data_IF_962343556327
#
_entry.id   IF_962343556327
#
_cell.length_a   1.000
_cell.length_b   1.000
_cell.length_c   1.000
_cell.angle_alpha   90.00
_cell.angle_beta   90.00
_cell.angle_gamma   90.00
#
_symmetry.space_group_name_H-M   'P 1'
#
loop_
_entity.id
_entity.type
_entity.pdbx_description
1 polymer ?
#
# COMPACT_ATOMS: atom_id res chain seq x y z
N UNK A 1 23.87 -2.23 29.63
CA UNK A 1 23.28 -0.87 28.72
C UNK A 1 21.87 -1.22 28.83
N UNK A 2 20.53 -1.25 29.27
CA UNK A 2 19.12 -1.70 28.89
C UNK A 2 18.80 -1.29 27.34
N UNK A 3 19.06 -2.10 26.56
CA UNK A 3 18.39 -2.40 25.41
C UNK A 3 16.79 -1.70 25.14
N UNK A 4 16.75 -0.26 25.15
CA UNK A 4 15.41 0.55 25.02
C UNK A 4 14.75 -0.68 23.43
N UNK A 5 13.60 -1.08 24.05
CA UNK A 5 13.25 -2.16 22.90
C UNK A 5 12.84 -1.17 21.63
N UNK A 6 13.28 -1.14 20.35
CA UNK A 6 13.13 -0.31 18.96
C UNK A 6 11.42 -0.20 18.53
N UNK A 7 10.87 0.51 19.60
CA UNK A 7 9.18 0.37 18.99
C UNK A 7 9.05 1.39 17.88
N UNK A 8 8.54 0.85 16.75
CA UNK A 8 7.80 1.33 15.43
C UNK A 8 6.44 1.86 15.67
N UNK A 9 6.28 3.16 15.82
CA UNK A 9 5.25 4.04 15.43
C UNK A 9 4.27 3.23 14.19
N UNK A 10 3.45 3.07 13.79
CA UNK A 10 2.82 2.82 12.41
C UNK A 10 1.47 3.49 12.52
N UNK A 11 1.77 4.63 11.27
CA UNK A 11 0.42 5.05 10.60
C UNK A 11 -0.79 4.32 9.86
N UNK A 12 -1.77 4.77 10.13
CA UNK A 12 -2.38 4.03 9.15
C UNK A 12 -2.50 2.82 9.57
N UNK A 13 -2.66 2.24 11.07
CA UNK A 13 -2.07 1.01 11.20
C UNK A 13 -3.87 -0.12 11.55
N UNK A 14 -4.46 0.71 11.04
CA UNK A 14 -6.44 0.10 11.15
C UNK A 14 -6.49 -0.12 9.74
N UNK A 15 -5.96 0.43 8.84
CA UNK A 15 -6.15 0.21 7.17
C UNK A 15 -5.18 -1.14 6.92
N UNK A 16 -5.38 -1.60 5.18
CA UNK A 16 -4.47 -2.78 4.63
C UNK A 16 -2.91 -2.85 5.06
N UNK A 17 -2.42 -2.02 4.30
CA UNK A 17 -1.01 -1.79 4.62
C UNK A 17 -0.55 -1.57 5.95
N UNK A 18 -1.00 -0.56 6.72
CA UNK A 18 -0.02 0.03 7.96
C UNK A 18 -0.64 -1.62 9.08
N UNK A 19 -1.83 -2.22 8.68
CA UNK A 19 -2.53 -3.23 9.28
C UNK A 19 -1.34 -4.74 9.19
N UNK A 20 -1.24 -4.79 8.01
CA UNK A 20 0.16 -5.41 8.05
C UNK A 20 1.45 -5.74 8.00
N UNK A 21 1.56 -4.12 7.88
CA UNK A 21 3.36 -4.12 8.80
C UNK A 21 2.91 -4.33 10.16
N UNK A 22 2.16 -3.87 11.13
CA UNK A 22 2.28 -3.84 12.35
C UNK A 22 1.84 -5.47 13.08
N UNK A 23 1.29 -6.01 11.70
CA UNK A 23 0.90 -7.50 11.95
C UNK A 23 2.15 -8.06 12.08
N UNK A 24 3.06 -7.62 10.94
CA UNK A 24 4.53 -8.44 10.60
C UNK A 24 5.51 -8.02 11.48
N UNK A 25 5.41 -6.66 12.15
CA UNK A 25 6.68 -6.81 13.37
C UNK A 25 6.31 -7.05 14.67
N UNK A 26 5.31 -7.43 15.03
CA UNK A 26 4.71 -8.13 16.41
C UNK A 26 4.65 -9.34 16.02
N UNK A 27 4.98 -10.03 14.70
CA UNK A 27 4.71 -11.64 14.63
C UNK A 27 6.50 -11.48 14.76
N UNK A 28 7.56 -10.58 14.72
CA UNK A 28 8.87 -10.76 14.51
C UNK A 28 9.16 -10.14 15.97
N UNK A 29 8.28 -9.87 17.29
CA UNK A 29 8.40 -9.17 18.32
C UNK A 29 9.14 -8.15 18.40
N UNK A 30 9.01 -7.24 17.43
CA UNK A 30 9.41 -6.05 17.41
C UNK A 30 7.74 -5.30 17.97
N UNK A 31 8.22 -4.13 19.01
CA UNK A 31 7.31 -3.49 19.75
C UNK A 31 6.88 -2.42 18.34
N UNK A 32 5.27 -2.53 18.86
CA UNK A 32 4.17 -1.83 17.19
C UNK A 32 3.37 -0.77 18.53
N UNK A 33 3.59 0.56 18.19
CA UNK A 33 2.70 1.57 18.77
C UNK A 33 1.81 1.95 17.35
N UNK A 34 0.58 1.81 17.66
CA UNK A 34 -0.51 1.66 16.38
C UNK A 34 -1.00 2.93 16.69
N UNK A 35 -1.05 3.72 15.35
CA UNK A 35 -1.72 5.13 15.26
C UNK A 35 -3.15 5.29 15.14
N UNK A 36 -4.13 5.27 15.85
CA UNK A 36 -5.32 5.63 14.88
C UNK A 36 -6.40 6.82 15.54
N UNK A 37 -7.24 6.86 14.71
CA UNK A 37 -8.23 7.75 15.26
C UNK A 37 -9.55 7.38 16.26
N UNK A 38 -9.52 6.08 16.34
CA UNK A 38 -10.59 5.54 17.08
C UNK A 38 -10.22 4.11 17.35
N UNK A 39 -9.53 4.16 18.70
CA UNK A 39 -8.92 3.24 19.46
C UNK A 39 -10.39 2.20 19.90
N UNK A 40 -11.67 2.58 19.78
CA UNK A 40 -12.79 1.39 19.71
C UNK A 40 -13.39 0.70 18.77
N UNK A 41 -12.14 0.94 17.87
CA UNK A 41 -12.85 0.24 16.40
C UNK A 41 -12.48 -1.42 16.64
N UNK A 42 -13.49 -2.52 16.27
CA UNK A 42 -12.87 -3.52 16.31
C UNK A 42 -11.36 -3.77 15.77
N UNK A 43 -10.60 -3.41 14.59
CA UNK A 43 -9.27 -3.72 14.25
C UNK A 43 -8.32 -2.95 15.17
N UNK A 44 -8.84 -1.67 15.84
CA UNK A 44 -7.79 -1.22 16.93
C UNK A 44 -7.65 -1.92 17.96
N UNK A 45 -8.85 -2.55 18.89
CA UNK A 45 -8.89 -3.46 19.68
C UNK A 45 -8.44 -4.89 19.44
N UNK A 46 -8.31 -5.44 18.06
CA UNK A 46 -7.43 -6.69 17.45
C UNK A 46 -5.74 -6.31 17.33
N UNK A 47 -5.59 -4.93 17.28
CA UNK A 47 -4.08 -4.68 17.38
C UNK A 47 -3.46 -4.73 18.85
N UNK A 48 -5.07 -3.77 19.42
CA UNK A 48 -4.31 -4.26 21.20
C UNK A 48 -4.14 -5.58 21.82
N UNK A 49 -5.24 -6.55 21.22
CA UNK A 49 -4.94 -7.97 21.82
C UNK A 49 -3.68 -8.75 21.22
N UNK A 50 -3.49 -8.17 19.44
CA UNK A 50 -2.03 -8.66 19.43
C UNK A 50 -0.98 -8.46 19.73
N UNK A 51 -0.98 -7.43 21.04
CA UNK A 51 0.16 -6.76 21.89
C UNK A 51 0.61 -5.48 21.44
N UNK A 52 -0.21 -4.59 20.93
CA UNK A 52 0.29 -3.20 19.91
C UNK A 52 0.07 -2.15 20.80
N UNK A 53 1.00 -1.36 21.34
CA UNK A 53 0.43 0.04 21.88
C UNK A 53 -0.51 1.08 20.72
N UNK A 54 -1.76 1.19 21.17
CA UNK A 54 -2.44 1.60 20.81
C UNK A 54 -2.83 2.97 21.11
N UNK A 55 -2.41 4.15 19.99
CA UNK A 55 -2.68 5.40 20.74
C UNK A 55 -3.84 6.22 19.85
N UNK A 56 -4.18 7.05 20.21
CA UNK A 56 -5.38 8.03 19.79
C UNK A 56 -4.86 9.25 19.19
N UNK A 57 -4.90 9.45 18.15
CA UNK A 57 -3.80 10.54 17.26
C UNK A 57 -4.82 10.85 15.61
N UNK A 58 -4.44 11.92 15.09
CA UNK A 58 -4.55 12.37 13.88
C UNK A 58 -3.18 12.62 13.07
N UNK A 59 -3.40 12.50 11.83
CA UNK A 59 -2.59 12.98 11.11
C UNK A 59 -2.23 14.62 10.33
N UNK A 60 -3.27 15.11 11.01
CA UNK A 60 -3.80 16.69 10.76
C UNK A 60 -3.39 17.43 12.33
N UNK A 61 -3.45 16.51 13.33
CA UNK A 61 -2.85 16.92 14.72
C UNK A 61 -1.67 16.85 14.92
N UNK A 62 -0.37 18.03 15.12
CA UNK A 62 0.64 17.55 15.50
C UNK A 62 0.71 17.40 17.05
N UNK A 63 0.38 18.21 17.48
CA UNK A 63 0.65 17.85 19.03
C UNK A 63 0.39 16.20 18.94
N UNK A 64 -0.72 15.54 18.39
CA UNK A 64 -1.14 13.79 18.39
C UNK A 64 0.06 13.61 17.88
N UNK A 65 0.71 13.94 17.11
CA UNK A 65 2.06 13.17 16.55
C UNK A 65 2.96 13.32 17.33
N UNK A 66 3.32 14.70 17.96
CA UNK A 66 4.31 14.41 19.01
C UNK A 66 4.39 13.50 20.09
N UNK A 67 3.28 13.38 20.30
CA UNK A 67 2.95 12.20 21.53
C UNK A 67 2.87 11.03 21.06
N UNK A 68 2.52 10.28 19.87
CA UNK A 68 2.78 9.44 19.13
C UNK A 68 3.83 8.79 18.98
N UNK A 69 4.99 9.97 18.62
CA UNK A 69 6.57 9.71 18.11
C UNK A 69 7.44 9.77 19.05
N UNK A 70 6.86 10.27 20.04
CA UNK A 70 7.84 10.35 21.64
C UNK A 70 8.23 9.03 21.63
N UNK A 71 9.48 9.02 21.94
CA UNK A 71 10.13 7.55 22.02
C UNK A 71 9.93 6.65 21.25
N UNK A 72 9.67 7.09 20.12
CA UNK A 72 9.52 5.64 18.75
C UNK A 72 10.76 5.80 18.28
N UNK A 73 11.51 4.66 18.31
CA UNK A 73 12.96 4.43 17.26
C UNK A 73 12.52 4.79 16.16
N UNK A 74 11.78 4.16 15.41
CA UNK A 74 11.16 4.15 13.78
C UNK A 74 10.21 4.61 13.69
N UNK A 75 9.38 4.82 12.43
CA UNK A 75 8.17 5.02 12.00
C UNK A 75 7.79 4.95 10.67
N UNK A 76 6.61 3.78 10.36
CA UNK A 76 6.07 3.46 9.41
C UNK A 76 5.28 4.70 9.16
N UNK A 77 5.33 5.28 8.00
CA UNK A 77 4.62 6.21 7.38
C UNK A 77 3.49 6.05 5.92
N UNK A 78 2.11 5.85 6.24
CA UNK A 78 1.71 5.48 5.06
C UNK A 78 0.21 6.25 5.26
N UNK A 79 -0.15 7.15 4.36
CA UNK A 79 -1.31 8.50 4.22
C UNK A 79 -2.41 7.79 3.32
N UNK A 80 -3.71 8.07 3.43
CA UNK A 80 -4.79 8.05 2.78
C UNK A 80 -4.61 9.50 1.50
N UNK A 81 -4.59 9.11 0.18
CA UNK A 81 -5.16 9.97 -0.71
C UNK A 81 -6.25 10.72 -0.67
N UNK A 82 -5.96 11.69 -1.13
CA UNK A 82 -7.72 12.37 -1.44
C UNK A 82 -8.21 12.39 -2.70
N UNK A 83 -9.38 11.58 -3.40
CA UNK A 83 -10.27 11.11 -4.07
C UNK A 83 -11.40 11.36 -4.55
N UNK A 84 -12.01 12.05 -5.44
CA UNK A 84 -13.58 12.20 -5.27
C UNK A 84 -14.12 10.80 -4.90
N UNK A 85 -15.03 11.06 -3.46
CA UNK A 85 -15.82 10.04 -2.80
C UNK A 85 -14.95 9.56 -2.18
N UNK A 86 -13.59 9.41 -1.99
CA UNK A 86 -12.73 9.32 -0.50
C UNK A 86 -13.11 10.33 0.53
N UNK A 87 -12.40 9.88 1.62
CA UNK A 87 -12.31 10.43 3.01
C UNK A 87 -11.85 11.95 2.94
N UNK A 88 -11.41 12.49 1.88
CA UNK A 88 -10.37 13.52 2.22
C UNK A 88 -11.23 14.42 0.90
N UNK A 89 -11.59 13.77 0.13
CA UNK A 89 -12.66 14.62 -0.99
C UNK A 89 -11.57 15.48 -2.08
N UNK A 90 -11.88 16.54 -1.84
CA UNK A 90 -10.68 17.40 -2.80
C UNK A 90 -9.44 18.29 -2.26
N UNK A 91 -9.65 17.76 -1.03
CA UNK A 91 -8.16 18.24 -0.37
C UNK A 91 -6.80 17.48 -0.92
N UNK A 92 -6.52 18.00 -1.89
CA UNK A 92 -5.31 18.02 -2.93
C UNK A 92 -4.11 17.58 -2.08
N UNK A 93 -4.10 18.70 -1.23
CA UNK A 93 -2.85 18.58 -0.57
C UNK A 93 -2.40 17.77 1.12
N UNK A 94 -3.87 16.82 1.30
CA UNK A 94 -3.60 16.48 2.64
C UNK A 94 -2.63 15.25 2.78
N UNK A 95 -2.27 14.51 1.79
CA UNK A 95 -1.26 13.81 2.00
C UNK A 95 0.17 14.49 2.12
N UNK A 96 0.64 15.22 1.20
CA UNK A 96 1.87 16.33 1.50
C UNK A 96 2.23 16.72 2.54
N UNK A 97 1.04 17.25 2.98
CA UNK A 97 0.57 17.70 4.50
C UNK A 97 0.91 17.68 5.34
N UNK A 98 0.14 15.82 5.62
CA UNK A 98 0.20 15.08 6.44
C UNK A 98 1.51 14.67 6.50
N UNK A 99 2.17 14.15 5.54
CA UNK A 99 3.56 13.64 5.05
C UNK A 99 4.63 14.74 5.60
N UNK A 100 4.69 15.36 5.45
CA UNK A 100 5.62 16.93 6.53
C UNK A 100 4.93 17.47 7.63
N UNK A 101 3.32 17.22 8.02
CA UNK A 101 3.56 17.11 9.80
C UNK A 101 4.14 15.82 10.81
N UNK A 102 4.07 14.65 10.15
CA UNK A 102 4.91 13.33 10.65
C UNK A 102 6.28 13.67 10.63
N UNK A 103 6.84 13.76 9.28
CA UNK A 103 8.49 13.67 9.19
C UNK A 103 9.06 14.73 10.21
N UNK A 104 8.32 16.00 10.24
CA UNK A 104 8.60 17.03 11.37
C UNK A 104 8.53 16.63 13.05
N UNK A 105 7.96 15.58 13.16
CA UNK A 105 7.71 15.25 14.39
C UNK A 105 8.06 14.03 14.95
N UNK A 106 8.73 13.44 13.81
CA UNK A 106 9.85 12.57 13.56
C UNK A 106 11.21 12.70 14.22
N UNK A 107 11.48 13.76 13.43
CA UNK A 107 12.58 14.37 13.50
C UNK A 107 13.02 15.23 14.69
N UNK A 108 12.00 15.61 15.41
CA UNK A 108 11.79 16.18 16.79
C UNK A 108 11.81 15.34 17.85
N UNK A 109 11.34 14.25 17.56
CA UNK A 109 11.56 12.64 18.25
C UNK A 109 12.80 11.96 18.32
N UNK A 110 13.54 12.53 17.72
CA UNK A 110 14.89 11.82 17.31
C UNK A 110 14.89 10.38 16.45
N UNK A 111 13.70 10.07 16.00
CA UNK A 111 13.82 8.58 14.98
C UNK A 111 14.45 8.85 14.01
N UNK A 112 14.86 7.37 14.34
CA UNK A 112 16.61 7.18 13.30
C UNK A 112 16.04 6.20 11.89
N UNK A 113 15.10 5.69 11.91
CA UNK A 113 14.23 5.46 10.84
C UNK A 113 13.02 5.44 10.28
N UNK A 114 12.68 6.21 9.04
CA UNK A 114 11.22 6.47 8.23
C UNK A 114 11.35 5.38 7.15
N UNK A 115 10.05 4.63 7.21
CA UNK A 115 9.74 3.96 5.96
C UNK A 115 8.61 3.85 5.72
N UNK A 116 8.63 5.16 4.39
CA UNK A 116 7.60 5.23 3.77
C UNK A 116 7.05 4.78 2.48
N UNK A 117 5.25 4.85 2.50
CA UNK A 117 4.66 4.03 1.44
C UNK A 117 4.22 5.36 1.05
N UNK A 118 4.73 4.94 -0.47
CA UNK A 118 4.20 5.81 -1.85
C UNK A 118 3.84 5.43 -2.57
N UNK A 119 4.25 4.87 -3.61
CA UNK A 119 2.89 4.17 -5.09
C UNK A 119 4.39 4.22 -6.23
N UNK A 120 4.41 3.14 -7.02
CA UNK A 120 4.71 3.22 -8.22
C UNK A 120 4.44 4.18 -9.57
N UNK A 121 5.15 4.74 -10.03
CA UNK A 121 5.69 5.54 -11.47
C UNK A 121 5.51 7.19 -10.77
N UNK A 122 6.14 7.60 -9.86
CA UNK A 122 6.48 8.69 -8.81
C UNK A 122 7.88 8.43 -9.48
N UNK A 123 8.35 9.76 -10.37
CA UNK A 123 9.64 10.09 -10.79
C UNK A 123 10.06 9.59 -12.14
N UNK A 124 8.57 8.71 -12.48
CA UNK A 124 8.37 8.16 -14.28
C UNK A 124 7.61 9.50 -15.19
N UNK A 125 7.75 8.78 -16.34
CA UNK A 125 7.31 9.61 -17.29
C UNK A 125 5.72 10.01 -16.79
N UNK A 126 4.98 8.87 -16.36
CA UNK A 126 3.67 8.78 -15.80
C UNK A 126 3.26 10.27 -14.96
N UNK A 127 4.17 10.85 -14.03
CA UNK A 127 3.66 11.47 -13.28
C UNK A 127 3.13 12.75 -13.48
N UNK A 128 3.98 13.00 -15.09
CA UNK A 128 3.30 14.53 -15.45
C UNK A 128 1.70 14.06 -16.19
N UNK A 129 1.20 13.07 -15.90
CA UNK A 129 0.29 12.60 -16.70
C UNK A 129 -1.01 12.19 -15.46
N UNK A 130 -0.69 12.32 -14.15
CA UNK A 130 -1.36 11.68 -13.39
C UNK A 130 -1.20 12.71 -12.18
N UNK A 131 -2.23 13.40 -11.62
CA UNK A 131 -2.28 13.96 -10.54
C UNK A 131 -2.11 13.47 -9.54
N UNK A 132 -2.29 12.24 -9.26
CA UNK A 132 -2.36 11.38 -8.08
C UNK A 132 -0.90 11.30 -8.24
N UNK A 133 -0.09 10.50 -9.16
CA UNK A 133 1.55 10.62 -9.00
C UNK A 133 2.45 12.00 -8.16
N UNK A 134 1.48 13.18 -9.03
CA UNK A 134 1.98 14.45 -8.48
C UNK A 134 1.95 14.83 -6.99
N UNK A 135 0.91 14.24 -6.48
CA UNK A 135 0.87 14.38 -4.76
C UNK A 135 1.64 13.26 -4.35
N UNK A 136 1.41 12.12 -4.40
CA UNK A 136 2.98 11.43 -3.91
C UNK A 136 4.37 11.73 -4.51
N UNK A 137 4.62 12.30 -4.93
CA UNK A 137 6.00 12.63 -5.54
C UNK A 137 6.40 14.23 -4.52
N UNK A 138 5.08 14.63 -4.04
CA UNK A 138 4.86 15.73 -3.17
C UNK A 138 5.42 15.02 -1.28
N UNK A 139 4.20 14.04 -1.05
CA UNK A 139 4.48 13.78 -0.18
C UNK A 139 5.95 12.80 0.17
N UNK A 140 6.77 12.28 -1.08
CA UNK A 140 8.00 12.04 -0.55
C UNK A 140 8.69 13.00 -0.48
N UNK A 141 9.07 13.96 -1.60
CA UNK A 141 9.55 15.57 -1.12
C UNK A 141 9.38 15.90 0.24
N UNK A 142 8.37 15.98 1.14
CA UNK A 142 7.85 15.94 2.16
C UNK A 142 8.52 15.54 3.08
N UNK A 143 8.48 13.66 3.06
CA UNK A 143 9.66 12.88 4.00
C UNK A 143 10.77 13.24 3.59
N UNK A 144 11.57 13.21 2.50
CA UNK A 144 12.70 13.32 2.14
C UNK A 144 13.11 15.11 2.50
N UNK A 145 12.69 15.69 3.13
CA UNK A 145 12.78 17.35 3.41
C UNK A 145 12.94 16.93 5.23
N UNK A 146 11.90 16.32 5.60
CA UNK A 146 12.37 16.30 7.30
C UNK A 146 13.58 15.72 7.79
N UNK A 147 14.45 15.68 6.95
CA UNK A 147 15.76 15.03 7.70
C UNK A 147 16.41 14.01 8.53
N UNK A 148 15.10 13.07 8.36
CA UNK A 148 14.96 11.57 9.25
C UNK A 148 15.36 10.67 8.15
N UNK A 149 16.43 9.83 8.41
CA UNK A 149 16.86 8.56 7.56
C UNK A 149 15.69 7.95 7.38
N UNK A 150 15.37 7.86 5.63
CA UNK A 150 14.50 7.09 5.47
C UNK A 150 14.59 5.89 4.24
N UNK A 151 13.50 5.20 3.76
CA UNK A 151 13.42 4.05 3.08
C UNK A 151 12.06 4.54 2.39
N UNK A 152 11.87 4.68 0.91
CA UNK A 152 10.55 4.70 0.54
C UNK A 152 10.24 3.68 -0.42
N UNK A 153 8.99 2.74 -0.28
CA UNK A 153 8.38 1.96 -0.70
C UNK A 153 7.18 2.54 -1.70
N UNK A 154 7.43 2.05 -3.04
CA UNK A 154 6.07 2.06 -3.99
C UNK A 154 5.67 0.79 -4.51
N UNK A 155 4.96 0.32 -3.54
CA UNK A 155 3.82 0.01 -4.32
C UNK A 155 3.01 -0.26 -5.69
N UNK A 156 2.83 -1.24 -6.02
CA UNK A 156 1.93 -1.31 -6.94
C UNK A 156 0.38 -1.58 -6.94
N UNK A 157 -0.43 -2.25 -7.66
CA UNK A 157 -1.85 -2.38 -7.74
C UNK A 157 -1.58 -3.75 -6.14
N UNK A 158 -2.55 -3.58 -5.27
CA UNK A 158 -2.60 -4.61 -4.67
C UNK A 158 -3.54 -5.94 -4.95
N UNK A 159 -3.30 -6.79 -4.74
CA UNK A 159 -3.66 -8.38 -5.13
C UNK A 159 -5.06 -8.63 -4.38
N UNK A 160 -5.50 -7.89 -3.27
CA UNK A 160 -6.57 -7.85 -2.26
C UNK A 160 -7.74 -7.00 -2.95
N UNK A 161 -7.05 -5.99 -4.02
CA UNK A 161 -7.91 -4.91 -4.42
C UNK A 161 -9.20 -5.76 -5.73
N UNK A 162 -8.49 -7.26 -6.12
CA UNK A 162 -9.20 -7.92 -7.12
C UNK A 162 -10.82 -7.97 -6.25
N UNK A 163 -10.65 -8.57 -5.26
CA UNK A 163 -11.01 -9.46 -4.49
C UNK A 163 -12.35 -8.89 -3.66
N UNK A 164 -11.99 -7.10 -2.94
CA UNK A 164 -12.79 -6.25 -2.31
C UNK A 164 -13.20 -4.85 -2.56
N UNK A 165 -12.20 -3.99 -2.77
CA UNK A 165 -12.94 -2.79 -2.31
C UNK A 165 -12.87 -2.20 -4.22
N UNK A 166 -12.07 -2.55 -4.93
CA UNK A 166 -12.59 -2.35 -6.33
C UNK A 166 -13.08 -2.78 -6.68
N UNK A 167 -13.98 -4.05 -6.27
CA UNK A 167 -14.91 -4.91 -7.27
C UNK A 167 -14.44 -5.39 -8.89
N UNK A 168 -12.90 -5.39 -8.88
CA UNK A 168 -13.11 -5.70 -10.36
C UNK A 168 -13.86 -7.18 -10.46
N UNK A 169 -13.52 -8.12 -9.63
CA UNK A 169 -14.49 -9.18 -10.38
C UNK A 169 -16.27 -8.76 -9.79
N UNK A 170 -17.09 -8.78 -10.66
CA UNK A 170 -18.16 -8.53 -10.68
C UNK A 170 -19.04 -10.28 -11.34
N UNK A 171 -20.05 -10.61 -10.77
CA UNK A 171 -20.74 -11.50 -11.29
C UNK A 171 -20.01 -12.57 -12.15
N UNK A 172 -18.98 -12.87 -11.46
CA UNK A 172 -17.49 -14.23 -11.74
C UNK A 172 -17.13 -13.97 -13.07
N UNK A 173 -17.14 -12.51 -13.48
CA UNK A 173 -16.15 -11.59 -14.34
C UNK A 173 -14.97 -10.83 -13.95
N UNK A 174 -13.90 -10.72 -14.31
CA UNK A 174 -12.85 -9.74 -14.10
C UNK A 174 -13.02 -8.49 -14.87
N UNK A 175 -13.65 -7.49 -14.34
CA UNK A 175 -13.86 -5.99 -15.28
C UNK A 175 -12.99 -5.14 -14.71
N UNK A 176 -12.48 -4.55 -15.91
CA UNK A 176 -10.94 -3.63 -16.06
C UNK A 176 -11.09 -2.75 -17.20
N UNK A 177 -10.83 -1.33 -16.71
CA UNK A 177 -10.45 -0.47 -17.23
C UNK A 177 -9.13 -0.64 -18.49
N UNK A 178 -8.62 -1.46 -18.04
CA UNK A 178 -7.13 -1.53 -18.71
C UNK A 178 -7.55 -2.73 -20.26
N UNK A 179 -6.81 -2.60 -21.28
CA UNK A 179 -7.25 -3.53 -22.18
C UNK A 179 -6.46 -5.35 -22.00
N UNK A 180 -7.10 -6.33 -22.26
CA UNK A 180 -6.82 -7.55 -21.78
C UNK A 180 -5.14 -7.68 -22.47
N UNK A 181 -3.94 -7.21 -22.89
CA UNK A 181 -3.29 -7.04 -23.05
C UNK A 181 -2.00 -6.33 -22.50
N UNK A 182 -2.73 -5.60 -21.38
CA UNK A 182 -1.78 -4.77 -20.73
C UNK A 182 -1.73 -5.36 -19.59
N UNK A 183 -0.28 -5.25 -19.57
CA UNK A 183 0.51 -5.25 -18.31
C UNK A 183 -0.01 -4.23 -16.74
N UNK A 184 -0.16 -5.18 -15.84
CA UNK A 184 -0.28 -4.68 -14.59
C UNK A 184 0.27 -5.14 -13.48
N UNK A 185 1.33 -4.99 -12.33
CA UNK A 185 2.34 -5.66 -11.94
C UNK A 185 1.52 -5.21 -10.53
N UNK A 186 1.53 -6.42 -9.94
CA UNK A 186 0.65 -6.29 -8.53
C UNK A 186 1.40 -6.94 -7.08
N UNK A 187 0.95 -6.66 -6.37
CA UNK A 187 1.82 -6.80 -4.65
C UNK A 187 0.85 -7.33 -3.57
N UNK A 188 0.98 -8.35 -2.75
CA UNK A 188 0.74 -8.38 -1.73
C UNK A 188 0.59 -7.37 -0.78
N UNK A 189 -0.38 -7.10 0.13
CA UNK A 189 -0.39 -6.24 1.48
C UNK A 189 0.81 -6.93 2.68
N UNK A 190 1.09 -8.15 2.51
CA UNK A 190 2.21 -8.91 3.35
C UNK A 190 3.49 -8.61 2.77
N UNK A 191 3.73 -8.26 1.37
CA UNK A 191 4.80 -8.13 0.76
C UNK A 191 5.72 -6.73 1.47
N UNK A 192 4.49 -5.84 0.78
CA UNK A 192 4.79 -4.78 1.32
C UNK A 192 5.28 -4.64 3.23
N UNK A 193 4.74 -4.83 3.99
CA UNK A 193 4.90 -5.32 5.33
C UNK A 193 6.53 -5.92 5.48
N UNK A 194 6.74 -6.82 4.52
CA UNK A 194 8.20 -7.92 4.69
C UNK A 194 9.15 -6.70 4.55
N UNK A 195 8.80 -5.82 3.21
CA UNK A 195 9.95 -5.20 2.97
C UNK A 195 10.34 -3.60 3.86
N UNK A 196 8.89 -3.57 4.56
CA UNK A 196 9.33 -2.36 6.07
C UNK A 196 9.84 -3.02 6.88
N UNK A 197 9.70 -4.59 7.11
CA UNK A 197 10.27 -4.84 8.23
C UNK A 197 11.64 -4.79 7.93
N UNK A 198 12.35 -5.18 6.65
CA UNK A 198 13.86 -5.85 6.01
C UNK A 198 14.09 -4.19 6.34
N UNK A 199 13.93 -3.36 5.93
CA UNK A 199 13.67 -1.78 5.87
C UNK A 199 14.26 -1.46 7.38
N UNK A 200 13.47 -1.79 8.45
CA UNK A 200 13.71 -1.85 10.09
C UNK A 200 14.79 -2.62 10.39
N UNK A 201 15.08 -3.38 9.72
CA UNK A 201 15.76 -4.60 10.85
C UNK A 201 17.13 -3.91 10.44
N UNK A 202 17.36 -3.65 9.26
CA UNK A 202 18.77 -2.94 8.54
C UNK A 202 18.62 -1.47 7.99
N UNK A 203 18.86 -0.56 8.69
CA UNK A 203 18.55 0.74 8.45
C UNK A 203 19.83 1.18 7.29
N UNK A 204 21.14 0.54 8.05
CA UNK A 204 21.80 0.84 7.22
C UNK A 204 22.53 0.71 6.09
N UNK A 205 21.75 -0.63 5.39
CA UNK A 205 21.45 -1.00 3.95
C UNK A 205 20.55 -0.19 3.27
N UNK A 206 19.60 0.68 4.32
CA UNK A 206 17.83 0.69 3.13
C UNK A 206 18.02 1.67 3.31
N UNK A 207 18.24 2.69 4.11
CA UNK A 207 18.32 4.41 4.32
C UNK A 207 18.59 4.92 2.97
N UNK A 208 18.08 5.91 2.16
CA UNK A 208 17.66 6.59 1.36
C UNK A 208 17.42 5.59 -0.09
N UNK A 209 16.85 4.36 0.19
CA UNK A 209 16.63 3.35 -1.11
C UNK A 209 15.20 4.25 -1.03
N UNK A 210 14.89 3.73 -2.59
CA UNK A 210 13.57 3.42 -3.25
C UNK A 210 13.49 2.08 -3.37
N UNK A 211 12.37 1.74 -3.03
CA UNK A 211 12.32 0.26 -3.58
C UNK A 211 10.09 0.69 -4.88
N UNK A 212 10.35 -0.06 -6.06
CA UNK A 212 9.15 -0.52 -6.46
C UNK A 212 9.13 -1.65 -6.05
N UNK A 213 7.53 -1.79 -5.55
CA UNK A 213 7.48 -3.05 -4.98
C UNK A 213 6.40 -3.90 -6.26
N UNK A 214 6.56 -4.72 -6.64
CA UNK A 214 5.70 -5.80 -7.01
C UNK A 214 6.23 -7.79 -7.19
N UNK A 215 5.00 -7.86 -6.78
CA UNK A 215 5.70 -9.65 -6.48
C UNK A 215 4.86 -10.60 -8.16
N UNK A 216 4.70 -9.66 -8.72
CA UNK A 216 3.91 -10.06 -10.14
C UNK A 216 3.66 -9.38 -11.26
N UNK A 217 3.84 -9.04 -12.43
CA UNK A 217 3.82 -8.10 -13.29
C UNK A 217 3.24 -9.06 -14.68
N UNK A 218 1.70 -9.28 -14.77
CA UNK A 218 1.06 -10.06 -15.60
C UNK A 218 -0.25 -9.16 -16.50
N UNK A 219 -0.37 -9.47 -17.43
CA UNK A 219 -1.81 -8.79 -18.18
C UNK A 219 -3.06 -9.25 -17.67
N UNK A 220 -4.17 -8.34 -18.06
CA UNK A 220 -5.24 -8.74 -17.41
C UNK A 220 -6.27 -10.33 -18.06
N UNK A 221 -5.48 -10.68 -18.56
CA UNK A 221 -6.17 -11.89 -18.96
C UNK A 221 -5.49 -13.03 -18.92
N UNK A 222 -4.03 -12.99 -18.16
CA UNK A 222 -3.54 -13.44 -17.30
C UNK A 222 -3.71 -13.82 -16.02
N UNK A 223 -4.72 -12.58 -15.25
CA UNK A 223 -4.72 -12.65 -14.41
C UNK A 223 -6.44 -13.37 -14.55
N UNK A 224 -7.44 -13.12 -15.07
CA UNK A 224 -8.54 -13.97 -15.22
C UNK A 224 -7.80 -15.23 -15.32
N UNK A 225 -7.46 -15.70 -16.13
CA UNK A 225 -6.86 -17.10 -16.14
C UNK A 225 -6.03 -17.76 -14.91
N UNK A 226 -5.60 -16.95 -14.27
CA UNK A 226 -4.84 -17.28 -12.80
C UNK A 226 -6.03 -17.41 -12.10
N UNK A 227 -7.21 -16.31 -12.07
CA UNK A 227 -8.02 -16.77 -11.10
C UNK A 227 -9.09 -17.79 -11.48
N UNK A 228 -9.33 -18.30 -12.46
CA UNK A 228 -10.33 -19.01 -13.11
C UNK A 228 -9.18 -20.83 -12.95
N UNK A 229 -8.20 -20.62 -12.78
CA UNK A 229 -7.61 -21.75 -12.63
C UNK A 229 -7.55 -22.20 -11.41
N UNK A 230 -7.06 -20.96 -10.33
CA UNK A 230 -7.33 -21.14 -8.94
C UNK A 230 -8.68 -21.83 -8.24
N UNK A 231 -10.17 -20.64 -8.85
CA UNK A 231 -11.05 -21.17 -8.47
C UNK A 231 -11.86 -22.27 -8.72
N UNK A 232 -11.56 -23.00 -9.58
CA UNK A 232 -11.51 -24.17 -10.70
C UNK A 232 -13.14 -23.82 -11.48
N UNK A 233 -13.27 -22.69 -11.96
CA UNK A 233 -14.30 -21.96 -12.77
C UNK A 233 -13.44 -21.67 -13.85
N UNK A 234 -14.52 -20.63 -15.11
CA UNK A 234 -13.87 -19.70 -15.84
C UNK A 234 -14.09 -18.71 -15.56
N UNK A 235 -12.97 -17.79 -15.72
CA UNK A 235 -13.27 -16.13 -15.24
C UNK A 235 -13.27 -15.50 -16.34
N UNK A 236 -14.11 -14.86 -16.93
CA UNK A 236 -14.07 -14.31 -18.08
C UNK A 236 -13.76 -12.88 -17.98
N UNK A 237 -12.63 -12.40 -18.83
CA UNK A 237 -12.23 -10.78 -18.71
C UNK A 237 -12.94 -10.33 -19.52
N UNK A 238 -13.33 -9.01 -19.28
CA UNK A 238 -14.70 -7.63 -19.61
C UNK A 238 -13.42 -6.53 -19.65
N UNK A 239 -12.95 -5.57 -20.30
CA UNK A 239 -12.60 -4.64 -20.80
C UNK A 239 -13.63 -3.86 -21.06
N UNK A 240 -13.80 -2.48 -20.02
CA UNK A 240 -14.80 -1.41 -20.54
C UNK A 240 -13.55 -0.26 -21.41
N UNK A 241 -14.54 0.02 -22.23
CA UNK A 241 -13.75 0.70 -23.80
C UNK A 241 -13.26 2.07 -22.75
N UNK A 242 -12.09 2.62 -23.37
CA UNK A 242 -12.36 3.90 -23.21
C UNK A 242 -12.73 5.14 -23.36
N UNK A 243 -13.63 4.60 -24.66
CA UNK A 243 -14.66 5.62 -25.64
C UNK A 243 -15.81 5.75 -23.99
N UNK A 244 -16.24 4.66 -23.82
CA UNK A 244 -17.55 4.61 -22.70
C UNK A 244 -16.76 5.53 -21.63
N UNK A 245 -15.28 5.74 -20.86
CA UNK A 245 -15.12 5.98 -19.97
C UNK A 245 -14.85 7.34 -20.06
N UNK A 246 -14.97 7.62 -21.74
CA UNK A 246 -14.73 9.29 -22.31
C UNK A 246 -15.28 9.90 -21.80
N UNK A 247 -17.32 9.26 -21.97
CA UNK A 247 -18.43 10.20 -21.63
C UNK A 247 -18.29 10.80 -20.41
N UNK A 248 -18.21 10.06 -19.03
CA UNK A 248 -18.29 9.81 -18.05
C UNK A 248 -17.35 10.76 -17.51
N UNK A 249 -16.01 10.86 -17.59
CA UNK A 249 -14.62 11.08 -16.90
C UNK A 249 -13.51 11.53 -18.24
N UNK A 250 -13.66 12.14 -18.98
CA UNK A 250 -12.11 12.68 -19.57
C UNK A 250 -10.96 12.59 -19.59
N UNK A 251 -11.04 12.64 -18.02
CA UNK A 251 -9.53 12.49 -16.88
C UNK A 251 -9.38 10.97 -16.88
N UNK A 252 -9.87 10.40 -16.45
CA UNK A 252 -9.68 8.93 -16.10
C UNK A 252 -9.57 8.02 -17.77
N UNK A 253 -10.09 8.60 -18.98
CA UNK A 253 -9.96 8.13 -20.51
C UNK A 253 -8.25 8.22 -20.39
N UNK A 254 -8.01 9.56 -20.48
CA UNK A 254 -6.61 10.22 -20.42
C UNK A 254 -5.47 9.34 -19.68
N UNK A 255 -5.89 8.64 -18.58
CA UNK A 255 -5.38 8.35 -17.80
C UNK A 255 -5.14 6.68 -18.14
N UNK A 256 -6.33 6.10 -18.78
CA UNK A 256 -6.06 4.89 -19.32
C UNK A 256 -5.50 4.73 -20.37
N UNK A 257 -5.31 5.58 -21.36
CA UNK A 257 -4.60 6.05 -23.09
C UNK A 257 -2.81 5.44 -22.15
N UNK A 258 -2.65 6.13 -20.97
CA UNK A 258 -1.28 6.58 -20.79
C UNK A 258 -1.11 4.81 -20.54
N UNK A 259 -1.78 4.86 -19.59
CA UNK A 259 -1.42 3.42 -18.66
C UNK A 259 -1.79 1.65 -19.54
N UNK A 260 -2.39 1.96 -21.06
CA UNK A 260 -2.31 0.95 -21.89
C UNK A 260 -0.68 1.57 -22.54
N UNK A 261 -0.52 2.25 -23.06
CA UNK A 261 0.77 2.67 -23.95
C UNK A 261 2.32 2.61 -22.82
N UNK A 262 2.16 2.34 -21.56
CA UNK A 262 3.15 2.80 -21.08
C UNK A 262 3.76 1.83 -19.67
N UNK A 263 4.33 0.46 -19.87
CA UNK A 263 4.58 -0.37 -18.68
C UNK A 263 5.10 -0.09 -17.46
N UNK A 264 4.79 -0.41 -16.74
CA UNK A 264 5.85 -0.13 -15.47
C UNK A 264 6.16 -1.07 -15.03
N UNK A 265 7.51 -1.30 -15.74
CA UNK A 265 8.33 -2.99 -15.86
C UNK A 265 9.07 -2.36 -13.93
N UNK A 266 9.03 -3.58 -13.37
CA UNK A 266 9.43 -3.89 -11.66
C UNK A 266 10.52 -4.63 -11.94
N UNK A 267 11.67 -4.63 -11.49
CA UNK A 267 13.01 -5.82 -11.63
C UNK A 267 12.65 -6.67 -10.43
N UNK A 268 11.13 -7.20 -10.48
CA UNK A 268 11.16 -8.11 -9.61
C UNK A 268 12.09 -9.09 -9.19
N UNK A 269 13.23 -10.14 -9.92
CA UNK A 269 14.20 -10.76 -10.01
C UNK A 269 15.04 -10.28 -8.70
N UNK A 270 15.33 -8.85 -9.08
CA UNK A 270 16.12 -7.93 -7.64
C UNK A 270 15.33 -7.76 -6.26
N UNK A 271 14.47 -7.93 -6.45
CA UNK A 271 13.30 -7.74 -5.09
C UNK A 271 13.34 -9.24 -4.83
N UNK A 272 13.29 -10.56 -4.81
CA UNK A 272 13.30 -11.72 -4.79
C UNK A 272 14.77 -12.15 -4.21
N UNK A 273 15.57 -11.02 -4.60
CA UNK A 273 17.39 -11.30 -3.75
C UNK A 273 17.30 -10.84 -2.50
N UNK A 274 16.26 -9.89 -2.14
CA UNK A 274 15.95 -9.27 -0.95
C UNK A 274 14.84 -9.76 -0.52
N UNK A 275 13.81 -9.97 -0.83
CA UNK A 275 12.66 -11.05 -0.21
C UNK A 275 12.17 -11.96 -0.86
N UNK A 276 13.28 -13.54 -0.42
CA UNK A 276 13.06 -14.78 -1.48
C UNK A 276 11.49 -15.28 -1.47
N UNK A 277 10.54 -14.47 -0.50
CA UNK A 277 9.14 -15.23 -0.09
C UNK A 277 8.43 -14.35 -0.99
N UNK A 278 8.93 -13.47 -1.87
CA UNK A 278 8.02 -12.52 -2.67
C UNK A 278 7.12 -13.25 -3.53
N UNK A 279 5.62 -12.91 -3.44
CA UNK A 279 4.55 -13.81 -3.54
C UNK A 279 4.26 -13.30 -5.21
N UNK A 280 3.79 -14.43 -6.35
CA UNK A 280 3.08 -14.46 -7.45
C UNK A 280 1.36 -14.17 -6.99
N UNK A 281 0.71 -13.31 -8.02
CA UNK A 281 -0.51 -13.38 -7.62
C UNK A 281 -1.24 -14.90 -7.06
N UNK A 282 -0.86 -15.78 -7.74
CA UNK A 282 -1.52 -17.64 -7.74
C UNK A 282 -0.96 -17.99 -6.83
N UNK A 283 0.59 -17.83 -6.10
CA UNK A 283 0.58 -18.29 -4.56
C UNK A 283 0.06 -17.63 -3.55
N UNK A 284 0.01 -16.11 -4.03
CA UNK A 284 -0.86 -15.20 -2.66
C UNK A 284 -2.63 -16.15 -2.40
N UNK A 285 -2.95 -16.18 -3.90
CA UNK A 285 -4.64 -16.67 -3.70
C UNK A 285 -4.67 -18.18 -3.33
N UNK A 286 -3.27 -19.05 -3.37
CA UNK A 286 -3.71 -20.14 -2.75
C UNK A 286 -2.96 -20.37 -1.55
N UNK A 287 -2.39 -19.15 -0.88
CA UNK A 287 -1.56 -19.31 0.26
C UNK A 287 -2.48 -17.80 1.08
N UNK A 288 -1.84 -17.03 1.93
CA UNK A 288 -2.50 -16.19 2.40
C UNK A 288 -3.48 -15.24 2.36
N UNK A 289 -3.75 -15.28 0.76
CA UNK A 289 -4.79 -14.34 0.10
C UNK A 289 -6.24 -15.83 0.31
N UNK A 290 -5.83 -16.48 0.46
CA UNK A 290 -7.43 -17.75 -0.05
C UNK A 290 -8.22 -17.23 1.23
N UNK A 291 -8.34 -16.90 2.24
CA UNK A 291 -9.30 -16.96 3.04
C UNK A 291 -10.55 -15.90 2.21
N UNK A 292 -9.56 -14.96 1.25
CA UNK A 292 -10.30 -13.93 0.98
C UNK A 292 -11.02 -13.85 -0.34
N UNK A 293 -10.21 -14.90 -1.20
CA UNK A 293 -10.69 -15.32 -2.41
C UNK A 293 -12.18 -16.13 -2.01
N UNK A 294 -11.97 -17.10 -1.35
CA UNK A 294 -13.04 -18.20 -0.96
C UNK A 294 -14.29 -17.19 -0.42
N UNK A 295 -14.03 -16.46 0.59
CA UNK A 295 -15.50 -15.44 1.20
C UNK A 295 -15.68 -14.54 0.04
N UNK A 296 -14.82 -14.03 -0.90
CA UNK A 296 -15.61 -13.43 -2.66
C UNK A 296 -16.96 -14.67 -3.17
N UNK A 297 -15.91 -15.22 -3.60
CA UNK A 297 -16.79 -16.28 -4.12
C UNK A 297 -17.68 -17.14 -3.70
N UNK A 298 -17.26 -17.48 -2.25
CA UNK A 298 -19.06 -18.14 -1.25
C UNK A 298 -20.35 -16.98 -1.51
N UNK A 299 -20.15 -15.65 -1.39
CA UNK A 299 -21.16 -14.64 -1.84
C UNK A 299 -21.59 -14.33 -3.23
N UNK A 300 -20.87 -15.01 -4.13
CA UNK A 300 -21.39 -15.03 -5.62
C UNK A 300 -22.04 -16.43 -5.57
N UNK A 301 -22.23 -17.41 -5.49
CA UNK A 301 -22.51 -18.73 -5.55
C UNK A 301 -23.77 -19.06 -4.51
N UNK A 302 -24.09 -18.20 -3.56
CA UNK A 302 -25.08 -17.63 -2.64
C UNK A 302 -26.27 -16.89 -3.22
N UNK A 303 -26.16 -15.96 -4.39
CA UNK A 303 -26.55 -14.30 -4.98
C UNK A 303 -27.20 -15.28 -6.19
#
# INVERSE_FOLDING_TARGET
MSHTAKTILVTGATGRQGGAVAARLLADGVPVRALTRDDSSAKARALAEAGAEVVVGDLDDRDSLDRATAGAWGVFSVHAGAYEGGPYGHDLDHESRTAAKLGAAAKAAGVEHLVHSSTIGVGGPLEEHMDMLQRKAEAERAIRGSGVPHTILRPTSFMENTFDSFRELQNGALVSLLAADTYEPHIAADDIAAFAAIAFADPGAHAGKVYELAGDDITQAEKAAIIGRVVGREVPYVAIGVEQVAEDSPSTAKMLGVLNEHRMAVDIPALKKIHPGLLTLEEWMTGIGKPLVDAYFARIDAA
#
